data_IF_420821669160
#
_entry.id   IF_420821669160
#
_cell.length_a   1.000
_cell.length_b   1.000
_cell.length_c   1.000
_cell.angle_alpha   90.00
_cell.angle_beta   90.00
_cell.angle_gamma   90.00
#
_symmetry.space_group_name_H-M   'P 1'
#
loop_
_entity.id
_entity.type
_entity.pdbx_description
1 polymer ?
#
# COMPACT_ATOMS: atom_id res chain seq x y z
N UNK A 1 8.85 12.62 -13.92
CA UNK A 1 8.94 11.94 -13.51
C UNK A 1 7.65 12.12 -12.20
N UNK A 2 6.89 11.25 -11.53
CA UNK A 2 5.44 11.79 -10.90
C UNK A 2 6.10 11.26 -9.40
N UNK A 3 5.53 11.22 -8.02
CA UNK A 3 5.45 10.86 -6.92
C UNK A 3 5.07 9.76 -6.97
N UNK A 4 3.89 9.24 -7.33
CA UNK A 4 3.11 8.01 -7.96
C UNK A 4 3.54 7.15 -8.84
N UNK A 5 4.25 7.70 -9.90
CA UNK A 5 4.83 6.64 -11.18
C UNK A 5 6.50 6.34 -10.61
N UNK A 6 6.97 7.30 -9.58
CA UNK A 6 8.00 6.47 -8.92
C UNK A 6 7.95 5.52 -7.85
N UNK A 7 6.90 6.29 -7.00
CA UNK A 7 6.49 5.23 -5.96
C UNK A 7 6.17 3.64 -6.70
N UNK A 8 5.05 3.93 -7.92
CA UNK A 8 4.65 2.60 -8.47
C UNK A 8 6.10 1.49 -8.69
N UNK A 9 7.03 2.69 -9.69
CA UNK A 9 8.28 1.55 -10.04
C UNK A 9 9.03 0.87 -9.25
N UNK A 10 9.27 2.11 -8.01
CA UNK A 10 9.78 1.42 -6.78
C UNK A 10 9.30 0.04 -6.16
N UNK A 11 8.01 0.09 -5.90
CA UNK A 11 6.99 -1.10 -5.51
C UNK A 11 7.50 -2.30 -6.26
N UNK A 12 7.34 -1.90 -7.69
CA UNK A 12 7.29 -2.90 -8.41
C UNK A 12 8.81 -3.78 -8.18
N UNK A 13 9.93 -3.28 -8.16
CA UNK A 13 11.26 -3.36 -7.95
C UNK A 13 11.68 -3.97 -6.51
N UNK A 14 10.90 -3.68 -5.24
CA UNK A 14 10.89 -3.97 -4.10
C UNK A 14 9.97 -5.86 -4.69
N UNK A 15 8.84 -5.50 -5.17
CA UNK A 15 8.37 -6.97 -5.02
C UNK A 15 9.18 -7.99 -6.24
N UNK A 16 9.99 -7.26 -6.78
CA UNK A 16 10.66 -8.36 -8.09
C UNK A 16 11.60 -9.16 -7.45
N UNK A 17 12.61 -8.12 -6.29
CA UNK A 17 13.43 -8.70 -5.54
C UNK A 17 13.25 -9.47 -4.00
N UNK A 18 11.72 -9.32 -3.71
CA UNK A 18 11.25 -9.75 -2.67
C UNK A 18 11.81 -11.22 -2.91
N UNK A 19 12.41 -12.34 -1.77
CA UNK A 19 12.62 -13.43 -2.15
C UNK A 19 11.45 -14.55 -1.43
N UNK A 20 10.32 -13.97 -1.01
CA UNK A 20 9.19 -15.07 -0.47
C UNK A 20 7.99 -14.81 -1.94
N UNK A 21 8.11 -13.63 -3.39
CA UNK A 21 7.63 -13.96 -4.17
C UNK A 21 7.85 -14.44 -5.13
N UNK A 22 6.87 -15.24 -6.07
CA UNK A 22 7.07 -16.09 -6.83
C UNK A 22 7.78 -15.31 -8.12
N UNK A 23 8.45 -15.49 -9.08
CA UNK A 23 9.25 -14.63 -9.96
C UNK A 23 8.90 -15.33 -11.33
N UNK A 24 8.43 -16.51 -11.85
CA UNK A 24 7.90 -17.45 -12.79
C UNK A 24 6.44 -16.93 -13.15
N UNK A 25 5.61 -16.07 -12.25
CA UNK A 25 4.21 -15.62 -11.91
C UNK A 25 3.83 -13.92 -12.88
N UNK A 26 2.53 -13.75 -12.93
CA UNK A 26 2.50 -12.28 -13.28
C UNK A 26 3.16 -11.84 -11.81
N UNK A 27 3.66 -10.48 -12.04
CA UNK A 27 3.78 -9.80 -11.04
C UNK A 27 3.34 -8.26 -11.69
N UNK A 28 2.51 -7.18 -11.38
CA UNK A 28 1.79 -6.08 -11.36
C UNK A 28 1.97 -5.25 -10.23
N UNK A 29 2.45 -3.95 -10.46
CA UNK A 29 2.19 -3.04 -9.78
C UNK A 29 1.11 -1.47 -10.11
N UNK A 30 -0.20 -1.56 -10.90
CA UNK A 30 -0.66 -0.71 -11.59
C UNK A 30 -1.97 0.35 -10.37
N UNK A 31 -1.84 1.90 -11.26
CA UNK A 31 -2.95 2.12 -10.50
C UNK A 31 -4.20 2.00 -11.49
N UNK A 32 -5.63 2.10 -10.20
CA UNK A 32 -6.66 1.91 -10.73
C UNK A 32 -7.33 3.16 -11.34
N UNK A 33 -8.43 3.08 -11.56
CA UNK A 33 -9.30 4.71 -11.87
C UNK A 33 -9.43 5.23 -10.77
N UNK A 34 -9.36 6.66 -10.75
CA UNK A 34 -9.62 7.27 -9.71
C UNK A 34 -11.10 7.35 -9.02
N UNK A 35 -11.14 7.61 -7.65
CA UNK A 35 -12.35 7.70 -7.11
C UNK A 35 -12.47 8.76 -5.82
N UNK A 36 -13.56 8.53 -5.29
CA UNK A 36 -13.84 9.40 -3.94
C UNK A 36 -12.55 9.41 -2.58
N UNK A 37 -11.68 8.26 -2.81
CA UNK A 37 -11.15 7.75 -1.69
C UNK A 37 -9.70 7.95 -2.22
N UNK A 38 -9.35 8.76 -3.54
CA UNK A 38 -8.12 8.86 -3.93
C UNK A 38 -7.86 8.07 -5.32
N UNK A 39 -6.48 7.93 -5.61
CA UNK A 39 -6.12 6.78 -6.64
C UNK A 39 -5.75 5.70 -6.35
N UNK A 40 -6.40 4.53 -6.16
CA UNK A 40 -5.96 3.36 -5.61
C UNK A 40 -5.03 2.74 -6.54
N UNK A 41 -3.95 1.96 -5.52
CA UNK A 41 -2.97 1.19 -6.38
C UNK A 41 -3.60 -0.28 -6.23
N UNK A 42 -3.39 -1.06 -7.07
CA UNK A 42 -3.42 -2.57 -7.08
C UNK A 42 -1.92 -3.09 -7.20
N UNK A 43 -1.35 -4.10 -6.23
CA UNK A 43 -0.44 -4.85 -6.39
C UNK A 43 -1.29 -6.18 -6.26
N UNK A 44 -0.69 -7.18 -7.40
CA UNK A 44 -0.80 -8.57 -8.02
C UNK A 44 0.78 -9.02 -7.90
N UNK A 45 0.81 -10.15 -7.06
CA UNK A 45 1.85 -10.83 -7.20
C UNK A 45 1.66 -12.76 -6.48
N UNK A 46 2.40 -13.36 -6.68
CA UNK A 46 1.96 -14.96 -6.24
C UNK A 46 3.18 -15.04 -4.81
N UNK A 47 2.96 -15.82 -4.33
CA UNK A 47 4.02 -16.50 -2.87
C UNK A 47 4.75 -17.44 -3.32
N UNK A 48 5.80 -17.60 -3.00
CA UNK A 48 6.29 -19.18 -3.44
C UNK A 48 6.07 -20.08 -2.62
N UNK A 49 4.96 -20.04 -1.59
CA UNK A 49 4.29 -20.71 -0.48
C UNK A 49 2.87 -21.08 -0.57
N UNK A 50 2.35 -22.31 -0.24
CA UNK A 50 0.80 -21.97 0.10
C UNK A 50 0.17 -22.17 1.26
N UNK A 51 1.28 -22.34 2.44
CA UNK A 51 0.90 -22.27 3.18
C UNK A 51 0.52 -21.38 3.84
N UNK A 52 -0.92 -21.17 4.75
CA UNK A 52 -1.85 -20.23 5.17
C UNK A 52 -0.74 -19.13 5.91
N UNK A 53 -0.62 -19.82 6.78
CA UNK A 53 0.03 -18.77 7.44
C UNK A 53 1.27 -17.64 7.02
N UNK A 54 2.51 -18.63 6.09
CA UNK A 54 3.18 -17.45 5.78
C UNK A 54 2.65 -16.43 4.56
N UNK A 55 1.95 -17.18 4.16
CA UNK A 55 1.03 -16.27 3.02
C UNK A 55 0.49 -15.47 3.48
N UNK A 56 -0.38 -15.06 5.12
CA UNK A 56 -0.39 -13.90 5.47
C UNK A 56 0.54 -13.24 6.28
N UNK A 57 1.70 -13.91 6.55
CA UNK A 57 2.84 -13.25 7.17
C UNK A 57 3.56 -12.36 5.89
N UNK A 58 3.50 -12.62 4.74
CA UNK A 58 4.06 -12.13 3.68
C UNK A 58 3.47 -11.29 3.16
N UNK A 59 2.12 -11.35 2.91
CA UNK A 59 1.50 -9.72 2.40
C UNK A 59 1.53 -9.04 3.77
N UNK A 60 0.86 -9.60 5.05
CA UNK A 60 1.44 -8.18 6.19
C UNK A 60 2.95 -7.47 6.43
N UNK A 61 3.76 -8.14 5.97
CA UNK A 61 5.15 -7.54 5.62
C UNK A 61 5.52 -6.38 4.21
N UNK A 62 4.53 -7.01 3.58
CA UNK A 62 4.40 -5.91 2.44
C UNK A 62 4.13 -4.59 2.69
N UNK A 63 2.71 -5.19 3.32
CA UNK A 63 1.70 -3.61 3.29
C UNK A 63 2.25 -3.11 4.22
N UNK A 64 2.84 -3.43 5.08
CA UNK A 64 3.86 -2.49 6.43
C UNK A 64 5.21 -2.15 5.66
N UNK A 65 5.97 -2.39 5.01
CA UNK A 65 6.15 -1.71 4.29
C UNK A 65 6.12 -0.79 3.70
N UNK A 66 5.53 -1.35 2.71
CA UNK A 66 4.68 -0.02 1.33
C UNK A 66 4.03 1.32 2.43
N UNK A 67 3.50 0.77 3.84
CA UNK A 67 2.91 2.12 4.76
C UNK A 67 3.64 2.77 5.33
N UNK A 68 5.20 2.09 5.72
CA UNK A 68 5.90 2.60 6.23
C UNK A 68 6.99 3.61 5.11
N UNK A 69 7.24 3.25 4.19
CA UNK A 69 8.07 4.36 2.89
C UNK A 69 7.27 5.00 1.89
N UNK A 70 5.65 4.90 1.90
CA UNK A 70 4.80 5.95 1.27
C UNK A 70 5.49 7.35 1.18
N UNK A 71 5.16 7.75 2.60
CA UNK A 71 5.78 8.89 2.69
C UNK A 71 7.13 9.74 2.33
N UNK A 72 8.10 8.95 2.33
CA UNK A 72 9.11 8.86 1.22
C UNK A 72 9.50 9.87 0.08
N UNK A 73 8.41 8.76 -0.63
CA UNK A 73 7.68 9.72 -1.86
C UNK A 73 6.63 10.48 -1.88
N UNK A 74 6.78 11.99 -0.91
CA UNK A 74 5.74 12.49 -0.58
C UNK A 74 4.38 12.25 -1.26
N UNK A 75 3.87 11.41 -1.07
CA UNK A 75 2.54 10.50 -1.09
C UNK A 75 1.55 10.72 0.52
N UNK A 76 0.42 10.27 0.21
CA UNK A 76 -0.35 10.44 1.66
C UNK A 76 -0.97 9.29 1.50
N UNK A 77 -1.54 8.07 2.40
CA UNK A 77 -2.35 7.15 2.78
C UNK A 77 -3.75 7.81 2.81
N UNK A 78 -4.98 7.63 1.97
CA UNK A 78 -6.27 8.26 2.05
C UNK A 78 -7.28 6.97 3.70
N UNK A 79 -7.02 8.00 4.26
CA UNK A 79 -8.42 7.60 5.37
C UNK A 79 -9.45 8.05 5.19
N UNK A 80 -10.45 7.30 5.17
CA UNK A 80 -11.70 8.28 5.70
C UNK A 80 -12.20 8.25 6.95
N UNK A 81 -12.87 9.15 7.21
CA UNK A 81 -12.48 10.40 8.53
C UNK A 81 -12.99 9.03 9.56
N UNK A 82 -13.16 8.64 10.94
CA UNK A 82 -13.45 7.90 11.71
C UNK A 82 -14.10 8.21 12.86
N UNK A 83 -14.69 7.83 13.65
CA UNK A 83 -15.56 8.68 14.81
C UNK A 83 -14.25 9.31 15.88
N UNK A 84 -13.11 9.03 15.54
CA UNK A 84 -12.53 9.38 16.60
C UNK A 84 -11.63 10.92 16.16
N UNK A 85 -11.67 11.33 15.05
CA UNK A 85 -11.61 12.49 14.09
C UNK A 85 -12.67 12.98 14.24
N UNK A 86 -14.31 12.92 14.64
CA UNK A 86 -15.37 13.42 15.17
C UNK A 86 -15.03 14.24 16.34
N UNK A 87 -14.80 13.23 17.21
CA UNK A 87 -14.31 13.43 18.54
C UNK A 87 -13.26 14.72 18.34
N UNK A 88 -12.06 14.09 17.88
CA UNK A 88 -11.13 15.42 18.07
C UNK A 88 -11.60 17.01 17.66
N UNK A 89 -11.71 16.77 16.12
CA UNK A 89 -12.83 18.19 15.72
C UNK A 89 -13.93 18.81 16.45
N UNK A 90 -14.98 18.11 17.43
CA UNK A 90 -16.00 18.84 18.35
C UNK A 90 -15.05 19.31 19.61
N UNK A 91 -14.22 18.50 20.02
CA UNK A 91 -13.18 19.44 20.82
C UNK A 91 -12.31 20.19 20.61
N UNK A 92 -11.79 20.70 19.38
CA UNK A 92 -11.96 21.76 18.83
C UNK A 92 -12.78 23.17 18.91
N UNK A 93 -13.93 22.73 18.43
CA UNK A 93 -15.04 24.08 18.42
C UNK A 93 -15.93 24.02 19.89
N UNK A 94 -15.22 23.31 21.15
CA UNK A 94 -15.38 23.85 22.46
C UNK A 94 -14.82 24.97 23.06
N UNK A 95 -14.13 25.43 23.03
CA UNK A 95 -13.24 26.89 23.17
C UNK A 95 -13.16 27.97 22.64
#
# INVERSE_FOLDING_TARGET
MTNIGTFRAYLNEYLRNHPRIRKDMTLMVRQLAPGDNGLPLEIYAFTNTVVWLEYESIQADIFDHIFAIVEEFGLRLHQSPTGNDIRSLAGAFKQ
#
